data_IF_908337316920
#
_entry.id   IF_908337316920
#
_cell.length_a   1.000
_cell.length_b   1.000
_cell.length_c   1.000
_cell.angle_alpha   90.00
_cell.angle_beta   90.00
_cell.angle_gamma   90.00
#
_symmetry.space_group_name_H-M   'P 1'
#
loop_
_entity.id
_entity.type
_entity.pdbx_description
1 polymer ?
#
# COMPACT_ATOMS: atom_id res chain seq x y z
N UNK A 1 -20.82 9.78 20.54
CA UNK A 1 -20.50 9.04 19.51
C UNK A 1 -19.20 8.93 18.49
N UNK A 2 -19.68 10.25 17.79
CA UNK A 2 -18.21 10.84 17.09
C UNK A 2 -17.10 10.22 17.27
N UNK A 3 -16.45 10.42 18.62
CA UNK A 3 -15.49 10.66 19.18
C UNK A 3 -14.97 8.91 19.44
N UNK A 4 -15.72 8.20 19.60
CA UNK A 4 -15.51 6.84 19.76
C UNK A 4 -15.13 6.19 18.38
N UNK A 5 -15.67 6.80 17.71
CA UNK A 5 -15.89 6.18 15.78
C UNK A 5 -14.47 5.93 15.24
N UNK A 6 -13.90 7.69 15.77
CA UNK A 6 -12.85 7.77 15.61
C UNK A 6 -11.63 7.23 16.26
N UNK A 7 -11.63 6.88 17.12
CA UNK A 7 -10.42 6.21 18.20
C UNK A 7 -10.50 4.68 17.67
N UNK A 8 -11.71 3.98 17.39
CA UNK A 8 -12.17 2.83 16.67
C UNK A 8 -11.28 2.85 15.16
N UNK A 9 -11.45 3.60 14.37
CA UNK A 9 -11.06 3.37 13.17
C UNK A 9 -9.29 3.74 13.20
N UNK A 10 -8.87 4.56 14.02
CA UNK A 10 -7.37 5.10 14.36
C UNK A 10 -6.72 3.69 14.55
N UNK A 11 -7.12 2.78 15.67
CA UNK A 11 -6.59 1.60 16.10
C UNK A 11 -6.67 0.74 15.65
N UNK A 12 -7.80 0.55 14.70
CA UNK A 12 -7.87 -0.65 13.18
C UNK A 12 -6.70 -0.11 12.37
N UNK A 13 -6.85 0.76 12.09
CA UNK A 13 -5.74 1.13 10.94
C UNK A 13 -3.82 0.54 11.66
N UNK A 14 -3.73 1.06 12.88
CA UNK A 14 -2.77 0.94 13.37
C UNK A 14 -2.43 -1.12 13.54
N UNK A 15 -3.85 -1.69 14.07
CA UNK A 15 -3.66 -3.06 14.46
C UNK A 15 -3.44 -4.01 12.58
N UNK A 16 -4.57 -2.73 11.89
CA UNK A 16 -3.71 -3.62 10.93
C UNK A 16 -2.71 -3.40 10.23
N UNK A 17 -2.67 -2.24 9.88
CA UNK A 17 -0.32 -2.12 9.72
C UNK A 17 0.35 -3.09 10.19
N UNK A 18 -0.09 -3.30 11.55
CA UNK A 18 1.04 -3.80 12.40
C UNK A 18 0.77 -5.39 11.96
N UNK A 19 -0.51 -5.66 11.97
CA UNK A 19 -0.23 -7.32 11.48
C UNK A 19 0.17 -7.29 9.81
N UNK A 20 0.24 -6.25 9.00
CA UNK A 20 0.70 -6.18 7.25
C UNK A 20 2.17 -7.13 7.82
N UNK A 21 2.44 -5.83 8.78
CA UNK A 21 4.65 -5.94 8.98
C UNK A 21 4.71 -6.97 9.66
N UNK A 22 3.94 -7.92 10.39
CA UNK A 22 4.35 -9.23 11.01
C UNK A 22 3.98 -10.12 10.07
N UNK A 23 3.19 -9.92 8.81
CA UNK A 23 3.07 -11.28 7.72
C UNK A 23 3.82 -10.50 6.88
N UNK A 24 4.29 -9.59 7.07
CA UNK A 24 5.59 -9.55 5.65
C UNK A 24 6.97 -10.11 6.27
N UNK A 25 7.02 -9.60 7.70
CA UNK A 25 8.58 -9.46 8.09
C UNK A 25 8.60 -11.30 8.23
N UNK A 26 7.27 -12.04 9.96
CA UNK A 26 7.44 -12.75 10.34
C UNK A 26 7.51 -14.01 9.69
N UNK A 27 6.31 -13.64 8.61
CA UNK A 27 5.57 -15.08 8.21
C UNK A 27 6.28 -14.92 6.44
N UNK A 28 6.00 -13.86 5.77
CA UNK A 28 6.38 -14.28 4.17
C UNK A 28 7.67 -14.07 4.31
N UNK A 29 8.69 -13.70 5.14
CA UNK A 29 10.33 -13.04 4.60
C UNK A 29 10.29 -13.01 3.02
N UNK A 30 10.13 -12.33 2.56
CA UNK A 30 10.25 -12.63 0.42
C UNK A 30 11.35 -12.42 0.23
N UNK A 31 12.23 -13.30 -0.63
CA UNK A 31 12.92 -12.72 -1.23
C UNK A 31 12.71 -13.14 -2.66
N UNK A 32 12.57 -11.96 -3.29
CA UNK A 32 12.19 -11.64 -4.93
C UNK A 32 13.31 -12.35 -5.54
N UNK A 33 13.40 -12.84 -6.90
CA UNK A 33 14.50 -13.34 -7.48
C UNK A 33 14.46 -12.58 -8.92
N UNK A 34 14.57 -11.13 -8.82
CA UNK A 34 14.21 -10.16 -10.33
C UNK A 34 15.66 -10.38 -10.98
N UNK A 35 15.80 -10.55 -11.97
CA UNK A 35 14.39 -9.56 -12.61
C UNK A 35 13.03 -10.96 -13.08
N UNK A 36 12.86 -11.96 -12.53
CA UNK A 36 12.22 -13.06 -12.83
C UNK A 36 11.37 -12.72 -11.75
N UNK A 37 10.14 -12.85 -12.02
CA UNK A 37 8.75 -12.16 -11.51
C UNK A 37 8.62 -13.50 -10.36
N UNK A 38 9.45 -14.07 -9.62
CA UNK A 38 9.40 -15.03 -8.35
C UNK A 38 9.86 -14.54 -7.31
N UNK A 39 9.30 -15.00 -6.30
CA UNK A 39 9.32 -14.97 -4.71
C UNK A 39 9.52 -16.03 -3.95
N UNK A 40 10.53 -16.38 -3.22
CA UNK A 40 10.74 -17.64 -2.52
C UNK A 40 11.07 -16.62 -0.73
N UNK A 41 9.94 -17.92 0.36
CA UNK A 41 9.62 -17.92 1.86
C UNK A 41 10.95 -18.62 2.10
N UNK A 42 11.87 -17.35 2.52
CA UNK A 42 13.36 -18.15 2.97
C UNK A 42 13.70 -18.89 4.46
N UNK A 43 13.19 -18.14 5.42
CA UNK A 43 13.72 -18.59 7.08
C UNK A 43 12.70 -17.79 7.47
N UNK A 44 11.53 -18.01 7.55
CA UNK A 44 10.28 -17.27 8.23
C UNK A 44 10.77 -17.44 9.45
N UNK A 45 10.50 -16.01 10.55
CA UNK A 45 10.34 -16.61 12.32
C UNK A 45 9.22 -17.39 12.53
N UNK A 46 8.15 -17.22 11.52
CA UNK A 46 6.74 -18.15 12.05
C UNK A 46 6.53 -18.80 11.03
N UNK A 47 6.97 -20.12 11.12
CA UNK A 47 6.92 -20.86 9.92
C UNK A 47 5.46 -21.84 9.99
N UNK A 48 4.31 -20.72 9.60
CA UNK A 48 2.89 -20.91 9.30
C UNK A 48 3.07 -22.11 7.93
N UNK A 49 2.19 -23.03 8.35
CA UNK A 49 2.02 -23.98 6.84
C UNK A 49 1.22 -23.51 5.46
N UNK A 50 2.20 -23.05 4.64
CA UNK A 50 1.31 -22.32 3.47
C UNK A 50 2.90 -22.14 2.11
N UNK A 51 2.11 -22.21 1.12
CA UNK A 51 3.29 -21.86 0.23
C UNK A 51 3.47 -20.19 -0.14
N UNK A 52 4.40 -19.57 -0.45
CA UNK A 52 5.05 -18.12 -0.38
C UNK A 52 3.71 -17.10 -1.33
N UNK A 53 3.07 -18.30 -2.64
CA UNK A 53 2.09 -17.64 -3.23
C UNK A 53 0.86 -17.48 -1.88
N UNK A 54 0.35 -18.33 -1.12
CA UNK A 54 -0.43 -18.25 -0.51
C UNK A 54 -0.03 -16.95 0.79
N UNK A 55 0.94 -16.52 1.64
CA UNK A 55 1.79 -15.59 2.11
C UNK A 55 1.80 -14.46 1.46
N UNK A 56 2.27 -14.43 0.53
CA UNK A 56 1.91 -13.21 -0.60
C UNK A 56 1.14 -12.62 -0.79
N UNK A 57 -0.15 -13.20 -1.39
CA UNK A 57 -1.61 -12.84 -1.38
C UNK A 57 -2.50 -12.15 0.06
N UNK A 58 -1.99 -13.36 1.13
CA UNK A 58 -2.44 -12.58 2.25
C UNK A 58 -1.62 -11.27 2.56
N UNK A 59 -0.96 -10.69 2.69
CA UNK A 59 0.20 -9.80 2.50
C UNK A 59 -0.77 -8.64 1.61
N UNK A 60 -0.60 -9.14 0.38
CA UNK A 60 -1.87 -7.86 -0.33
C UNK A 60 -2.65 -7.96 0.10
N UNK A 61 -3.56 -8.77 0.72
CA UNK A 61 -5.01 -8.03 1.12
C UNK A 61 -5.00 -7.50 2.22
N UNK A 62 -4.16 -7.51 3.22
CA UNK A 62 -3.38 -7.01 4.23
C UNK A 62 -3.43 -5.25 4.32
N UNK A 63 -2.56 -5.49 3.02
CA UNK A 63 -1.56 -4.23 2.55
C UNK A 63 -3.64 -3.11 1.94
N UNK A 64 -3.69 -3.91 1.53
CA UNK A 64 -5.18 -3.01 -0.06
C UNK A 64 -6.61 -2.86 1.82
N UNK A 65 -6.26 -3.49 2.47
CA UNK A 65 -6.87 -2.89 3.57
C UNK A 65 -7.05 -1.81 3.83
N UNK A 66 -5.24 -1.67 4.34
CA UNK A 66 -5.15 -0.47 5.01
C UNK A 66 -5.46 0.87 4.19
N UNK A 67 -5.45 0.92 2.92
CA UNK A 67 -5.77 2.18 2.34
C UNK A 67 -7.22 2.35 2.32
N UNK A 68 -8.83 1.99 2.51
CA UNK A 68 -9.92 2.07 2.80
C UNK A 68 -9.57 2.67 4.29
N UNK A 69 -9.34 1.93 5.49
CA UNK A 69 -9.05 2.64 6.47
C UNK A 69 -8.38 3.89 6.74
N UNK A 70 -7.76 4.38 6.19
CA UNK A 70 -6.87 5.57 6.00
C UNK A 70 -7.83 6.48 5.26
N UNK A 71 -8.31 5.85 4.41
CA UNK A 71 -9.62 6.82 3.39
C UNK A 71 -10.60 7.59 4.51
N UNK A 72 -10.93 6.28 5.10
CA UNK A 72 -12.16 6.52 6.19
C UNK A 72 -11.96 7.47 7.23
N UNK A 73 -10.59 7.14 7.69
CA UNK A 73 -9.84 8.39 8.73
C UNK A 73 -9.59 9.89 8.49
N UNK A 74 -9.23 9.59 6.83
CA UNK A 74 -9.31 10.57 6.16
C UNK A 74 -10.31 11.67 6.07
N UNK A 75 -11.73 11.09 5.75
CA UNK A 75 -13.01 11.29 5.35
C UNK A 75 -13.63 11.77 7.00
N UNK A 76 -13.77 10.78 7.38
CA UNK A 76 -14.12 11.62 8.95
C UNK A 76 -13.63 12.57 9.58
N UNK A 77 -11.97 12.71 9.35
CA UNK A 77 -11.82 13.98 10.47
C UNK A 77 -12.12 15.02 9.14
N UNK A 78 -12.05 15.49 8.09
CA UNK A 78 -12.49 15.90 6.67
C UNK A 78 -13.99 16.61 7.57
N UNK A 79 -15.10 15.74 7.68
CA UNK A 79 -16.72 16.20 8.08
C UNK A 79 -16.48 16.66 9.52
N UNK A 80 -15.86 16.29 10.12
CA UNK A 80 -15.68 16.78 11.83
C UNK A 80 -15.32 18.71 11.60
N UNK A 81 -14.71 18.88 10.53
CA UNK A 81 -14.52 20.51 10.18
C UNK A 81 -15.40 21.16 9.40
N UNK A 82 -16.51 20.19 8.99
CA UNK A 82 -17.38 20.79 8.04
C UNK A 82 -18.59 21.33 8.89
N UNK A 83 -18.74 22.59 8.21
CA UNK A 83 -19.83 23.43 9.17
C UNK A 83 -21.49 22.73 8.21
N UNK A 84 -22.28 22.88 9.45
CA UNK A 84 -23.19 22.12 8.81
C UNK A 84 -24.04 22.58 7.92
N UNK A 85 -24.96 22.08 6.74
CA UNK A 85 -25.36 22.48 5.31
C UNK A 85 -24.33 22.70 4.29
N UNK A 86 -23.16 22.37 4.46
CA UNK A 86 -22.11 22.44 3.34
C UNK A 86 -22.36 21.12 2.37
N UNK A 87 -22.64 21.54 1.16
CA UNK A 87 -23.03 20.44 0.13
C UNK A 87 -21.39 19.39 -0.05
N UNK A 88 -21.02 19.27 0.48
CA UNK A 88 -19.51 18.16 0.91
C UNK A 88 -19.38 17.72 2.24
N UNK A 89 -20.47 18.16 2.67
CA UNK A 89 -20.90 16.94 4.08
C UNK A 89 -21.47 15.78 3.43
N UNK A 90 -20.46 14.82 3.57
CA UNK A 90 -21.28 13.02 3.07
C UNK A 90 -22.50 13.30 4.15
N UNK A 91 -23.82 12.51 3.28
CA UNK A 91 -24.68 12.26 3.56
C UNK A 91 -24.20 10.61 4.47
N UNK A 92 -24.88 10.54 5.75
CA UNK A 92 -24.64 9.21 6.42
C UNK A 92 -25.03 8.44 5.15
N UNK A 93 -25.57 7.73 4.40
CA UNK A 93 -25.59 7.20 2.92
C UNK A 93 -24.49 6.90 2.71
N UNK A 94 -24.28 8.38 1.70
CA UNK A 94 -22.70 7.96 1.45
C UNK A 94 -21.60 7.97 1.92
N UNK A 95 -21.56 8.10 3.13
CA UNK A 95 -20.43 7.67 4.54
C UNK A 95 -20.57 6.30 4.46
N UNK A 96 -21.46 4.90 4.67
CA UNK A 96 -21.33 4.29 4.14
C UNK A 96 -21.25 3.13 2.98
N UNK A 97 -21.75 3.80 1.73
CA UNK A 97 -22.04 3.41 0.43
C UNK A 97 -20.29 3.79 -0.16
N UNK A 98 -19.85 4.06 0.37
CA UNK A 98 -17.73 4.65 -0.36
C UNK A 98 -17.67 3.41 0.11
N UNK A 99 -17.38 3.64 1.87
CA UNK A 99 -16.57 2.27 2.53
C UNK A 99 -17.09 0.92 1.96
N UNK A 100 -18.47 0.66 1.82
CA UNK A 100 -18.63 -0.18 0.82
C UNK A 100 -18.55 -1.02 -0.17
N UNK A 101 -18.34 0.10 -1.47
CA UNK A 101 -18.09 -0.42 -2.58
C UNK A 101 -16.65 -0.60 -2.82
N UNK A 102 -15.85 0.15 -1.98
CA UNK A 102 -14.64 0.00 -1.62
C UNK A 102 -14.19 -1.71 -1.31
N UNK A 103 -14.85 -1.85 0.21
CA UNK A 103 -14.79 -3.41 0.64
C UNK A 103 -14.94 -4.17 -0.52
N UNK A 104 -16.26 -4.15 -1.15
CA UNK A 104 -16.59 -5.26 -2.30
C UNK A 104 -15.45 -5.09 -3.67
N UNK A 105 -14.19 -4.28 -4.17
CA UNK A 105 -14.00 -3.96 -4.73
C UNK A 105 -12.30 -4.58 -3.88
N UNK A 106 -12.05 -4.80 -2.78
CA UNK A 106 -11.38 -5.53 -1.48
C UNK A 106 -11.16 -6.97 -1.94
N UNK A 107 -12.62 -7.23 -1.54
CA UNK A 107 -12.79 -8.77 -1.96
C UNK A 107 -12.41 -9.64 -3.33
N UNK A 108 -12.86 -8.19 -4.09
CA UNK A 108 -12.49 -8.74 -5.53
C UNK A 108 -11.08 -9.55 -6.10
N UNK A 109 -10.43 -8.44 -5.61
CA UNK A 109 -8.93 -8.41 -5.76
C UNK A 109 -7.96 -9.76 -5.41
N UNK A 110 -7.99 -10.31 -4.43
CA UNK A 110 -7.33 -11.29 -4.06
C UNK A 110 -7.73 -12.88 -4.64
N UNK A 111 -8.81 -12.81 -5.45
CA UNK A 111 -9.05 -14.17 -6.37
C UNK A 111 -8.35 -14.05 -7.57
N UNK A 112 -8.53 -12.74 -8.11
CA UNK A 112 -7.83 -12.18 -9.63
C UNK A 112 -6.38 -12.40 -9.29
N UNK A 113 -5.57 -11.77 -8.03
CA UNK A 113 -4.17 -12.32 -8.26
C UNK A 113 -3.67 -13.52 -7.84
N UNK A 114 -4.57 -14.37 -7.18
CA UNK A 114 -4.43 -16.34 -7.07
C UNK A 114 -4.11 -16.36 -9.01
N UNK A 115 -5.22 -16.15 -9.63
CA UNK A 115 -5.16 -16.18 -11.13
C UNK A 115 -3.92 -16.17 -12.04
N UNK A 116 -3.10 -15.12 -11.27
CA UNK A 116 -1.66 -14.50 -11.99
C UNK A 116 -0.41 -15.55 -11.48
N UNK A 117 -1.25 -16.35 -10.75
CA UNK A 117 0.55 -17.34 -10.21
C UNK A 117 0.41 -18.47 -11.14
N UNK A 118 1.59 -18.54 -11.62
CA UNK A 118 1.93 -19.52 -12.40
C UNK A 118 1.34 -20.74 -11.59
N UNK A 119 1.49 -21.87 -11.67
CA UNK A 119 1.40 -23.00 -11.24
C UNK A 119 2.45 -23.59 -10.72
N UNK A 120 2.60 -24.30 -9.22
CA UNK A 120 3.40 -25.13 -8.70
C UNK A 120 4.70 -25.71 -9.28
N UNK A 121 5.91 -25.53 -9.26
CA UNK A 121 7.23 -25.91 -10.02
C UNK A 121 7.33 -25.71 -11.51
N UNK A 122 6.40 -24.09 -11.33
CA UNK A 122 7.16 -23.55 -12.85
C UNK A 122 8.37 -22.58 -12.98
N UNK A 123 8.95 -22.93 -11.72
CA UNK A 123 10.37 -22.55 -11.64
C UNK A 123 11.19 -23.71 -12.30
N UNK A 124 10.95 -24.35 -12.37
CA UNK A 124 11.66 -26.05 -13.50
C UNK A 124 11.85 -24.84 -14.63
N UNK A 125 10.80 -23.90 -15.28
CA UNK A 125 10.89 -23.79 -16.84
C UNK A 125 12.02 -22.77 -16.68
N UNK A 126 12.41 -21.96 -15.69
CA UNK A 126 13.94 -21.23 -15.75
C UNK A 126 14.90 -21.86 -15.54
N UNK A 127 14.76 -23.28 -14.55
CA UNK A 127 16.20 -24.13 -14.64
C UNK A 127 16.56 -25.03 -15.52
N UNK A 128 15.57 -25.34 -16.33
CA UNK A 128 15.93 -26.32 -17.35
C UNK A 128 16.30 -25.97 -18.32
N UNK A 129 16.00 -24.24 -18.57
CA UNK A 129 16.89 -23.60 -19.63
C UNK A 129 18.27 -23.08 -19.25
N UNK A 130 19.31 -23.54 -19.97
CA UNK A 130 20.74 -22.98 -19.21
C UNK A 130 21.14 -21.50 -19.37
N UNK A 131 20.09 -20.98 -20.47
CA UNK A 131 20.35 -19.88 -20.92
C UNK A 131 19.90 -18.55 -19.99
N UNK A 132 18.38 -19.08 -19.20
CA UNK A 132 17.97 -18.49 -18.03
C UNK A 132 18.57 -18.88 -17.11
N UNK A 133 18.67 -19.93 -16.54
CA UNK A 133 19.57 -20.40 -15.51
C UNK A 133 20.56 -19.21 -15.39
N UNK A 134 22.21 -19.83 -16.11
CA UNK A 134 23.78 -18.57 -16.10
C UNK A 134 22.95 -16.95 -15.69
N UNK A 135 22.06 -16.64 -16.38
CA UNK A 135 21.38 -15.11 -16.57
C UNK A 135 21.09 -14.39 -15.23
N UNK A 136 19.77 -15.34 -14.70
CA UNK A 136 19.31 -14.88 -13.64
C UNK A 136 19.15 -15.60 -12.46
N UNK A 137 19.52 -16.88 -12.30
CA UNK A 137 19.52 -17.46 -11.16
C UNK A 137 20.92 -18.02 -10.59
N UNK A 138 21.75 -17.52 -9.22
CA UNK A 138 22.67 -18.21 -9.08
C UNK A 138 22.63 -19.68 -9.41
N UNK A 139 24.02 -20.51 -9.64
CA UNK A 139 24.28 -21.45 -9.39
C UNK A 139 24.20 -22.16 -7.44
N UNK A 140 24.39 -21.67 -7.01
CA UNK A 140 24.75 -21.31 -5.17
C UNK A 140 23.24 -21.73 -4.46
N UNK A 141 22.23 -21.36 -5.21
CA UNK A 141 20.33 -21.54 -4.60
C UNK A 141 20.47 -22.96 -4.26
N UNK A 142 19.94 -23.32 -2.97
CA UNK A 142 20.00 -24.98 -2.46
C UNK A 142 18.46 -25.11 -3.51
N UNK A 143 18.40 -26.81 -3.81
CA UNK A 143 17.05 -27.28 -4.32
C UNK A 143 15.74 -27.03 -3.87
N UNK A 144 16.07 -27.41 -2.32
CA UNK A 144 14.88 -27.09 -1.48
C UNK A 144 14.25 -25.60 -1.21
N UNK A 145 14.99 -24.36 -1.64
CA UNK A 145 14.36 -23.04 -2.15
C UNK A 145 14.04 -22.92 -3.14
N UNK A 146 14.55 -23.84 -3.99
CA UNK A 146 14.24 -23.36 -5.66
C UNK A 146 12.40 -24.03 -5.69
N UNK A 147 12.47 -25.61 -4.80
CA UNK A 147 11.18 -26.08 -4.73
C UNK A 147 10.18 -25.27 -4.14
N UNK A 148 10.19 -24.48 -3.11
CA UNK A 148 9.32 -23.42 -2.24
C UNK A 148 9.30 -21.86 -3.04
N UNK A 149 10.37 -21.63 -4.18
CA UNK A 149 9.67 -20.33 -5.33
C UNK A 149 8.45 -20.64 -5.76
N UNK A 150 7.70 -19.28 -6.08
CA UNK A 150 6.59 -19.69 -6.53
C UNK A 150 6.56 -17.94 -7.38
N UNK A 151 6.52 -18.38 -8.83
CA UNK A 151 6.24 -17.32 -9.80
C UNK A 151 5.53 -16.70 -10.33
N UNK A 152 5.15 -15.56 -11.09
CA UNK A 152 3.92 -14.90 -11.41
C UNK A 152 3.67 -14.60 -12.74
N UNK A 153 3.13 -15.20 -13.68
CA UNK A 153 2.95 -14.45 -15.12
C UNK A 153 3.82 -13.03 -15.33
N UNK A 154 5.35 -13.06 -15.84
CA UNK A 154 5.36 -11.71 -15.98
C UNK A 154 4.56 -10.77 -16.92
N UNK A 155 3.41 -11.22 -17.93
CA UNK A 155 2.78 -10.34 -18.74
C UNK A 155 1.54 -9.83 -17.93
N UNK A 156 1.30 -10.77 -16.86
CA UNK A 156 -0.12 -10.44 -15.95
C UNK A 156 0.44 -9.79 -15.12
N UNK A 157 1.60 -9.77 -14.37
CA UNK A 157 2.13 -8.96 -12.93
C UNK A 157 2.51 -7.73 -13.47
N UNK A 158 2.87 -7.27 -15.01
CA UNK A 158 3.28 -6.44 -15.03
C UNK A 158 1.98 -5.10 -15.47
N UNK A 159 0.95 -5.93 -15.91
CA UNK A 159 -0.30 -5.29 -16.92
C UNK A 159 -0.83 -5.14 -15.36
N UNK A 160 -1.09 -5.73 -14.14
CA UNK A 160 -1.81 -5.62 -13.46
C UNK A 160 -1.51 -4.80 -11.85
N UNK A 161 -0.22 -5.59 -11.80
CA UNK A 161 0.97 -4.82 -10.46
C UNK A 161 1.03 -3.30 -10.84
N UNK A 162 1.76 -3.06 -12.33
CA UNK A 162 2.17 -1.65 -12.31
C UNK A 162 0.97 -0.96 -13.18
N UNK A 163 0.37 -1.43 -13.72
CA UNK A 163 -0.55 -0.44 -14.70
C UNK A 163 -1.75 -0.17 -14.10
N UNK A 164 -2.26 -0.71 -13.14
CA UNK A 164 -3.65 -0.54 -12.39
C UNK A 164 -3.46 0.13 -10.91
N UNK A 165 -1.90 -0.20 -10.27
CA UNK A 165 -1.51 0.90 -9.17
C UNK A 165 -1.45 1.90 -9.21
N UNK A 166 -0.35 2.18 -10.67
CA UNK A 166 -0.18 3.42 -11.28
C UNK A 166 -1.58 4.28 -11.39
N UNK A 167 -2.73 3.63 -11.81
CA UNK A 167 -3.32 4.28 -11.98
C UNK A 167 -4.28 4.80 -10.65
N UNK A 168 -4.21 3.75 -10.05
CA UNK A 168 -5.10 3.83 -8.64
C UNK A 168 -4.88 5.08 -7.57
N UNK A 169 -3.35 5.16 -7.59
CA UNK A 169 -2.27 5.77 -6.99
C UNK A 169 -2.77 7.49 -7.56
N UNK A 170 -3.02 7.66 -9.08
CA UNK A 170 -2.65 8.58 -10.07
C UNK A 170 -4.41 9.10 -8.95
N UNK A 171 -5.57 8.35 -8.99
CA UNK A 171 -6.70 9.00 -8.74
C UNK A 171 -6.65 8.96 -7.06
N UNK A 172 -5.97 8.26 -6.47
CA UNK A 172 -5.97 8.64 -5.17
C UNK A 172 -5.29 9.79 -4.78
N UNK A 173 -4.35 10.13 -5.52
CA UNK A 173 -3.60 11.63 -5.13
C UNK A 173 -4.67 12.65 -5.76
N UNK A 174 -5.32 12.65 -6.78
CA UNK A 174 -6.09 13.91 -7.67
C UNK A 174 -7.02 13.92 -6.08
N UNK A 175 -7.84 12.62 -6.18
CA UNK A 175 -8.90 13.04 -5.05
C UNK A 175 -8.33 13.50 -3.82
N UNK A 176 -7.40 13.16 -2.80
CA UNK A 176 -6.72 13.65 -2.08
C UNK A 176 -5.96 15.06 -2.00
N UNK A 177 -5.91 15.70 -3.11
CA UNK A 177 -5.33 17.67 -3.32
C UNK A 177 -6.59 17.80 -4.29
N UNK A 178 -7.41 16.87 -4.70
CA UNK A 178 -9.10 18.16 -4.38
C UNK A 178 -9.88 18.11 -3.21
N UNK A 179 -9.63 17.17 -2.73
CA UNK A 179 -10.12 16.92 -1.05
C UNK A 179 -9.93 18.00 -0.30
N UNK A 180 -8.18 18.21 -0.16
CA UNK A 180 -7.95 18.98 0.86
C UNK A 180 -7.88 20.60 0.31
N UNK A 181 -7.74 21.09 -1.26
CA UNK A 181 -7.61 22.57 -1.90
C UNK A 181 -8.88 22.91 -1.69
N UNK A 182 -10.41 21.89 -1.71
CA UNK A 182 -11.71 22.48 -1.53
C UNK A 182 -11.67 22.25 -0.08
N UNK A 183 -10.74 21.63 1.03
CA UNK A 183 -11.03 22.23 2.74
C UNK A 183 -10.66 23.79 2.66
N UNK A 184 -9.39 24.17 2.35
CA UNK A 184 -9.05 25.03 2.53
C UNK A 184 -9.49 26.50 1.81
N UNK A 185 -10.39 26.23 0.70
CA UNK A 185 -11.10 27.06 -0.32
C UNK A 185 -12.46 27.42 0.15
N UNK A 186 -13.15 26.34 1.06
CA UNK A 186 -13.94 26.49 2.07
C UNK A 186 -14.19 27.39 3.11
N UNK A 187 -12.52 26.89 4.25
CA UNK A 187 -11.94 27.55 5.39
C UNK A 187 -12.00 29.26 4.60
N UNK A 188 -11.76 29.91 3.73
CA UNK A 188 -11.07 30.85 3.26
C UNK A 188 -12.70 31.78 3.34
N UNK A 189 -13.80 31.54 2.94
CA UNK A 189 -14.74 31.77 1.95
C UNK A 189 -16.01 32.25 3.44
N UNK A 190 -15.55 31.31 4.23
CA UNK A 190 -16.74 31.03 5.43
C UNK A 190 -16.70 32.50 6.30
N UNK A 191 -17.81 33.66 6.16
CA UNK A 191 -18.04 34.75 6.29
C UNK A 191 -18.24 34.61 7.95
N UNK A 192 -18.87 33.72 8.66
CA UNK A 192 -19.54 33.28 9.68
C UNK A 192 -18.58 33.07 11.19
N UNK A 193 -17.27 32.69 10.62
CA UNK A 193 -16.34 32.00 11.53
C UNK A 193 -15.00 33.30 12.19
N UNK A 194 -15.07 33.54 13.42
CA UNK A 194 -14.38 34.37 14.15
C UNK A 194 -12.86 34.08 13.49
N UNK A 195 -12.30 35.27 12.99
CA UNK A 195 -11.05 35.00 12.29
C UNK A 195 -9.92 34.42 13.64
N UNK A 196 -9.69 33.75 14.88
CA UNK A 196 -8.88 33.33 15.79
C UNK A 196 -9.48 31.72 15.14
N UNK A 197 -11.09 31.61 15.39
CA UNK A 197 -11.27 30.05 14.92
C UNK A 197 -11.09 29.63 13.60
N UNK A 198 -10.71 30.73 12.44
CA UNK A 198 -10.80 30.71 10.88
C UNK A 198 -9.33 29.95 11.18
N UNK A 199 -8.29 31.06 11.54
CA UNK A 199 -7.13 30.79 11.67
C UNK A 199 -6.84 28.85 12.76
N UNK A 200 -7.38 28.71 13.90
CA UNK A 200 -7.21 27.25 14.45
C UNK A 200 -7.24 26.31 13.35
N UNK A 201 -8.35 26.16 12.93
CA UNK A 201 -9.11 25.52 11.43
C UNK A 201 -7.87 25.37 10.34
N UNK A 202 -7.27 26.71 9.63
CA UNK A 202 -6.10 26.41 8.91
C UNK A 202 -4.95 25.86 9.47
N UNK A 203 -4.60 26.36 10.29
CA UNK A 203 -3.32 25.62 11.18
C UNK A 203 -3.41 24.12 11.65
N UNK A 204 -4.67 23.53 11.94
CA UNK A 204 -5.36 22.13 12.46
C UNK A 204 -4.88 21.24 10.53
N UNK A 205 -5.71 22.60 10.06
CA UNK A 205 -5.96 21.16 8.47
C UNK A 205 -4.69 21.42 7.43
N UNK A 206 -4.02 22.66 8.19
CA UNK A 206 -2.38 22.04 7.38
C UNK A 206 -1.73 21.07 8.21
N UNK A 207 -1.57 21.04 9.38
CA UNK A 207 -0.94 19.88 10.38
C UNK A 207 -1.55 18.77 9.80
N UNK A 208 -3.02 18.38 9.36
CA UNK A 208 -3.33 16.93 9.30
C UNK A 208 -2.73 16.87 8.07
N UNK A 209 -3.21 17.82 7.01
CA UNK A 209 -2.77 17.49 5.82
C UNK A 209 -0.95 16.65 5.71
N UNK A 210 -0.09 17.25 6.74
CA UNK A 210 0.98 16.86 6.72
C UNK A 210 1.35 15.61 7.49
N UNK A 211 0.46 15.71 8.37
CA UNK A 211 0.50 14.02 9.51
C UNK A 211 0.25 12.99 8.19
N UNK A 212 -0.53 13.47 7.13
CA UNK A 212 -1.49 12.27 6.17
C UNK A 212 -0.44 11.98 4.91
N UNK A 213 -0.70 13.18 4.63
CA UNK A 213 0.74 13.12 3.33
C UNK A 213 1.96 12.97 3.82
N UNK A 214 2.73 12.99 4.90
CA UNK A 214 4.18 12.74 4.98
C UNK A 214 3.98 11.04 4.43
N UNK A 215 3.90 10.23 5.44
CA UNK A 215 3.36 9.02 5.59
C UNK A 215 2.93 8.19 3.99
N UNK A 216 2.30 9.02 3.43
CA UNK A 216 1.84 8.42 1.63
C UNK A 216 2.95 8.72 1.26
N UNK A 217 3.46 9.94 1.06
CA UNK A 217 4.72 10.41 0.20
C UNK A 217 6.26 9.40 0.04
N UNK A 218 6.42 9.12 1.61
CA UNK A 218 7.58 7.68 1.62
C UNK A 218 6.95 6.59 1.35
N UNK A 219 5.81 6.19 1.60
CA UNK A 219 5.49 5.08 1.13
C UNK A 219 4.99 4.50 -0.30
N UNK A 220 4.91 5.96 -0.87
CA UNK A 220 4.27 5.93 -2.32
C UNK A 220 5.72 5.74 -3.48
N UNK A 221 6.58 6.68 -2.77
CA UNK A 221 8.33 7.29 -3.80
C UNK A 221 8.88 5.78 -4.12
N UNK A 222 9.27 4.88 -3.17
CA UNK A 222 9.53 3.82 -3.51
C UNK A 222 9.17 3.18 -4.45
N UNK A 223 7.73 2.83 -4.52
CA UNK A 223 7.00 2.44 -5.24
C UNK A 223 6.81 2.87 -6.78
N UNK A 224 6.82 4.22 -6.87
CA UNK A 224 6.65 5.33 -8.07
C UNK A 224 8.11 4.88 -8.51
N UNK A 225 9.25 5.18 -8.00
CA UNK A 225 10.67 4.59 -8.77
C UNK A 225 10.89 3.63 -9.31
N UNK A 226 10.64 2.58 -8.10
CA UNK A 226 10.65 0.94 -8.95
C UNK A 226 9.94 1.10 -10.18
N UNK A 227 8.62 1.21 -10.23
CA UNK A 227 7.88 1.58 -11.56
C UNK A 227 8.33 2.32 -12.72
N UNK A 228 9.08 3.78 -12.07
CA UNK A 228 9.13 4.49 -13.11
C UNK A 228 10.81 3.76 -13.77
N UNK A 229 11.52 3.33 -12.40
CA UNK A 229 12.94 2.92 -13.32
C UNK A 229 12.52 1.34 -14.14
N UNK A 230 11.21 0.85 -14.06
CA UNK A 230 10.85 -0.85 -15.04
C UNK A 230 10.52 0.50 -15.97
N UNK A 231 9.55 1.38 -16.18
CA UNK A 231 9.13 1.05 -17.56
C UNK A 231 9.77 2.59 -18.59
N UNK A 232 10.98 3.21 -17.72
CA UNK A 232 11.69 3.80 -18.62
C UNK A 232 12.89 2.56 -19.13
N UNK A 233 12.83 1.38 -18.47
CA UNK A 233 13.74 0.58 -19.20
C UNK A 233 15.57 1.22 -19.05
N UNK A 234 16.08 1.98 -18.24
CA UNK A 234 17.25 2.75 -18.10
C UNK A 234 18.71 1.89 -17.87
N UNK A 235 18.43 1.18 -18.91
CA UNK A 235 19.37 0.00 -19.37
C UNK A 235 19.49 -1.19 -18.69
N UNK A 236 19.14 -2.28 -19.33
CA UNK A 236 18.18 -3.58 -19.10
C UNK A 236 19.84 -4.50 -18.74
N UNK A 237 20.94 -3.93 -17.81
CA UNK A 237 22.06 -4.66 -17.17
C UNK A 237 22.56 -4.05 -15.98
N UNK A 238 21.83 -3.36 -14.90
CA UNK A 238 22.43 -3.72 -13.85
C UNK A 238 21.31 -3.42 -13.02
N UNK A 239 20.13 -4.00 -12.34
CA UNK A 239 19.41 -3.67 -11.30
C UNK A 239 18.82 -4.99 -9.92
N UNK A 240 19.15 -5.03 -8.85
CA UNK A 240 18.38 -5.86 -8.00
C UNK A 240 18.71 -5.35 -6.81
N UNK A 241 19.94 -4.57 -6.01
CA UNK A 241 20.62 -4.52 -4.81
C UNK A 241 19.92 -3.58 -4.30
N UNK A 242 20.04 -1.88 -5.08
CA UNK A 242 19.30 -0.85 -4.62
C UNK A 242 17.90 -0.87 -4.09
N UNK A 243 16.76 -1.44 -4.70
CA UNK A 243 15.56 -1.34 -4.36
C UNK A 243 15.06 -2.24 -3.66
N UNK A 244 15.45 -2.87 -2.55
CA UNK A 244 15.17 -3.57 -1.85
C UNK A 244 14.98 -2.86 -0.41
N UNK A 245 16.67 -2.10 -0.77
CA UNK A 245 16.90 -1.19 0.59
C UNK A 245 15.89 -0.15 1.01
N UNK A 246 15.93 0.45 -0.34
CA UNK A 246 14.76 1.66 -0.48
C UNK A 246 13.93 1.21 -0.03
N UNK A 247 12.87 -0.16 -0.05
CA UNK A 247 11.48 -0.86 0.01
C UNK A 247 12.05 -0.40 2.09
N UNK A 248 12.65 -1.17 2.48
CA UNK A 248 12.94 -1.26 4.37
C UNK A 248 13.08 -0.03 4.60
N UNK A 249 13.82 0.87 4.11
CA UNK A 249 14.01 2.05 4.70
C UNK A 249 12.93 3.04 4.80
N UNK A 250 11.85 3.24 3.52
CA UNK A 250 10.78 3.61 3.80
C UNK A 250 9.61 3.03 4.46
N UNK A 251 9.70 1.61 4.57
CA UNK A 251 8.81 0.86 5.55
C UNK A 251 9.19 1.68 6.92
N UNK A 252 10.35 1.18 7.41
CA UNK A 252 10.66 1.56 8.66
C UNK A 252 10.94 3.41 9.38
N UNK A 253 10.87 3.99 8.18
CA UNK A 253 10.71 5.09 8.45
C UNK A 253 8.94 5.59 8.73
N UNK A 254 7.75 5.54 7.91
CA UNK A 254 6.75 4.96 8.11
C UNK A 254 6.38 4.96 9.35
N UNK A 255 7.26 3.64 9.79
CA UNK A 255 6.86 3.33 11.26
C UNK A 255 7.00 4.32 12.30
N UNK A 256 8.34 4.91 12.02
CA UNK A 256 9.22 6.44 13.24
C UNK A 256 8.11 6.93 13.52
N UNK A 257 7.55 7.74 12.10
CA UNK A 257 6.32 8.64 11.89
C UNK A 257 5.32 8.01 12.92
N UNK A 258 4.43 6.64 12.50
CA UNK A 258 3.56 6.25 12.79
C UNK A 258 3.54 6.42 14.34
N UNK A 259 4.40 5.96 15.23
CA UNK A 259 5.23 6.28 16.26
C UNK A 259 4.93 7.23 17.30
N UNK A 260 5.59 8.45 16.07
CA UNK A 260 5.46 9.80 16.80
C UNK A 260 4.10 10.61 17.34
N UNK A 261 3.34 10.00 15.76
CA UNK A 261 1.89 10.56 15.85
C UNK A 261 0.96 9.87 16.94
N UNK A 262 1.63 8.73 17.53
CA UNK A 262 0.27 8.21 18.39
C UNK A 262 0.53 8.74 19.77
N UNK A 263 1.53 9.48 20.17
CA UNK A 263 1.90 10.66 21.23
C UNK A 263 1.25 12.12 21.50
N UNK A 264 0.78 12.08 20.28
CA UNK A 264 0.34 13.72 19.83
C UNK A 264 -1.39 13.64 19.87
#
# INVERSE_FOLDING_TARGET
>A
MLRLICNCLTKSLQVVSLICEMELQLVLDPIFLFPVPCAVRDEPLVNLPGRTSLHYIAWIFLLVIVIPLYFACFVYRHQAVMVPGSRWALSPTKQTTIPLLYALSLFGFPPINYYKMQPPGSIEQYTKNPYYYFKFLSPDWPPAVLDRTDCLYPDRFLFFMCILSFICIIIFFVLAVTIVAHTFATLRNHATMSDKMREYHRTMTKVLVLQSGVPVVFAQQPLFFMLLTYFLNWNGHRRTRYELAYIDAATRFTQLISMTWAKI
#
